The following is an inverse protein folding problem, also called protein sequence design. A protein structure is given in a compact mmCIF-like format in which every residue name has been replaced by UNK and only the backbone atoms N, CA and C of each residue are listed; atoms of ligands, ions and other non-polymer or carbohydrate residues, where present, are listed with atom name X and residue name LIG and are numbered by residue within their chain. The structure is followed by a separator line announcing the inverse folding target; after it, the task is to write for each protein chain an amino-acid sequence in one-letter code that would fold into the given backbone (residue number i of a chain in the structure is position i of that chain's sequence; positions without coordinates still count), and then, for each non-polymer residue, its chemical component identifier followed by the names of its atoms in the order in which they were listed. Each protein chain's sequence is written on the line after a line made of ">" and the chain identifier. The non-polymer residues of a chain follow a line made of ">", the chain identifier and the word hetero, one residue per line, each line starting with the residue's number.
data_IF_389631903169
#
_entry.id   IF_389631903169
#
_cell.length_a   1.000
_cell.length_b   1.000
_cell.length_c   1.000
_cell.angle_alpha   90.00
_cell.angle_beta   90.00
_cell.angle_gamma   90.00
#
_symmetry.space_group_name_H-M   'P 1'
#
loop_
_entity.id
_entity.type
_entity.pdbx_description
1 polymer ?
#
# COMPACT_ATOMS: atom_id res chain seq x y z
N UNK A 1 15.25 -9.40 -16.35
CA UNK A 1 16.37 -9.53 -15.94
C UNK A 1 15.71 -10.13 -14.26
N UNK A 2 16.68 -10.74 -14.23
CA UNK A 2 16.33 -11.94 -13.22
C UNK A 2 17.39 -10.96 -11.38
N UNK A 3 16.59 -11.01 -10.42
CA UNK A 3 17.56 -10.54 -9.40
C UNK A 3 18.09 -11.62 -8.56
N UNK A 4 18.58 -12.38 -9.02
CA UNK A 4 18.96 -13.61 -8.77
C UNK A 4 19.25 -14.75 -9.69
N UNK A 5 20.45 -15.44 -9.25
CA UNK A 5 21.04 -16.49 -10.13
C UNK A 5 21.01 -17.39 -8.90
N UNK A 6 20.72 -18.50 -9.46
CA UNK A 6 20.43 -19.93 -9.24
C UNK A 6 22.13 -20.67 -8.67
N UNK A 7 22.21 -20.96 -7.43
CA UNK A 7 23.18 -21.94 -7.19
C UNK A 7 22.66 -23.21 -7.01
N UNK A 8 23.79 -24.07 -6.85
CA UNK A 8 23.83 -25.66 -6.45
C UNK A 8 23.40 -25.95 -5.19
N UNK A 9 22.28 -26.87 -4.90
CA UNK A 9 21.36 -27.41 -3.94
C UNK A 9 20.13 -26.16 -3.23
N UNK A 10 19.80 -25.66 -4.17
CA UNK A 10 18.66 -24.77 -4.25
C UNK A 10 18.88 -23.42 -3.54
N UNK A 11 20.21 -23.16 -3.64
CA UNK A 11 20.27 -21.78 -3.19
C UNK A 11 20.34 -20.47 -4.51
N UNK A 12 20.46 -19.81 -4.11
CA UNK A 12 20.61 -18.54 -5.00
C UNK A 12 21.23 -17.67 -4.41
N UNK A 13 21.61 -16.55 -5.24
CA UNK A 13 22.77 -15.42 -5.19
C UNK A 13 22.49 -13.97 -5.72
N UNK A 14 21.83 -13.12 -5.24
CA UNK A 14 21.63 -11.92 -5.53
C UNK A 14 22.64 -11.66 -6.57
N UNK A 15 22.36 -11.25 -8.27
CA UNK A 15 22.86 -10.56 -8.88
C UNK A 15 23.38 -9.24 -8.68
N UNK A 16 22.58 -8.36 -7.97
CA UNK A 16 23.09 -6.55 -7.53
C UNK A 16 22.43 -7.33 -5.72
N UNK A 17 23.61 -6.51 -4.78
CA UNK A 17 23.54 -6.32 -3.35
C UNK A 17 22.18 -5.09 -3.33
N UNK A 18 21.33 -5.11 -3.18
CA UNK A 18 20.03 -4.25 -2.85
C UNK A 18 20.80 -3.14 -1.57
N UNK A 19 20.79 -1.72 -1.59
CA UNK A 19 21.10 -1.19 -0.11
C UNK A 19 19.99 -1.44 0.83
N UNK A 20 18.88 -1.53 -0.22
CA UNK A 20 17.08 -2.30 0.90
C UNK A 20 16.59 -2.77 0.62
N UNK A 21 15.68 -3.86 0.85
CA UNK A 21 14.96 -4.60 0.42
C UNK A 21 13.73 -3.92 0.34
N UNK A 22 13.19 -2.23 0.90
CA UNK A 22 11.93 -1.63 0.36
C UNK A 22 11.82 -1.40 -0.83
N UNK A 23 12.60 -0.89 -1.89
CA UNK A 23 12.66 -0.79 -3.21
C UNK A 23 11.91 -1.90 -4.24
N UNK A 24 13.08 -3.26 -3.50
CA UNK A 24 12.46 -4.63 -4.70
C UNK A 24 10.90 -4.55 -3.73
N UNK A 25 10.32 -4.93 -2.95
CA UNK A 25 9.44 -4.84 -2.70
C UNK A 25 8.05 -3.89 -3.33
N UNK A 26 8.60 -2.79 -3.65
CA UNK A 26 7.53 -1.28 -4.38
C UNK A 26 7.44 -1.93 -5.86
N UNK A 27 8.86 -2.57 -6.31
CA UNK A 27 9.18 -2.42 -7.97
C UNK A 27 8.50 -3.61 -7.87
N UNK A 28 8.41 -5.21 -7.41
CA UNK A 28 7.98 -6.24 -7.11
C UNK A 28 6.39 -5.86 -7.29
N UNK A 29 5.23 -5.58 -6.21
CA UNK A 29 4.24 -5.08 -6.18
C UNK A 29 3.78 -4.53 -7.37
N UNK A 30 4.45 -3.29 -8.01
CA UNK A 30 4.53 -2.43 -9.08
C UNK A 30 4.26 -3.40 -10.27
N UNK A 31 5.04 -4.64 -10.26
CA UNK A 31 4.91 -5.55 -11.47
C UNK A 31 4.01 -6.28 -11.38
N UNK A 32 3.35 -7.07 -10.56
CA UNK A 32 2.46 -7.85 -10.02
C UNK A 32 1.11 -6.38 -10.68
N UNK A 33 0.91 -5.45 -10.17
CA UNK A 33 -0.51 -4.53 -10.31
C UNK A 33 0.14 -4.17 -12.19
N UNK A 34 0.90 -4.44 -12.59
CA UNK A 34 0.89 -4.30 -14.16
C UNK A 34 0.27 -5.35 -14.82
N UNK A 35 0.61 -6.98 -14.17
CA UNK A 35 0.55 -8.02 -15.11
C UNK A 35 -0.78 -8.39 -14.49
N UNK A 36 -1.46 -7.96 -13.39
CA UNK A 36 -3.09 -8.50 -13.00
C UNK A 36 -3.81 -8.06 -13.09
N UNK A 37 -3.54 -6.86 -13.18
CA UNK A 37 -4.81 -5.34 -13.38
C UNK A 37 -4.74 -4.49 -14.76
N UNK A 38 -3.20 -4.81 -15.57
CA UNK A 38 -3.25 -4.34 -16.96
C UNK A 38 -3.43 -2.16 -16.39
N UNK A 39 -2.88 -2.41 -15.38
CA UNK A 39 -2.22 -1.04 -14.80
C UNK A 39 -0.90 -0.41 -15.12
N UNK A 40 -1.11 1.27 -15.57
CA UNK A 40 0.30 1.97 -15.46
C UNK A 40 0.56 1.97 -14.28
N UNK A 41 2.23 1.70 -13.89
CA UNK A 41 2.45 1.90 -12.46
C UNK A 41 3.69 2.58 -12.84
N UNK A 42 4.25 3.25 -11.84
CA UNK A 42 5.57 4.14 -11.27
C UNK A 42 5.74 3.76 -10.16
N UNK A 43 7.01 3.62 -9.77
CA UNK A 43 7.36 3.33 -7.91
C UNK A 43 8.65 4.61 -7.98
N UNK A 44 8.41 5.01 -6.88
CA UNK A 44 9.32 5.68 -5.86
C UNK A 44 9.41 6.99 -6.60
N UNK A 45 8.11 7.36 -6.85
CA UNK A 45 7.72 8.47 -7.97
C UNK A 45 8.10 9.89 -6.76
N UNK A 46 8.96 11.06 -7.13
CA UNK A 46 9.04 12.21 -6.37
C UNK A 46 8.35 13.45 -6.87
N UNK A 47 7.35 14.03 -5.80
CA UNK A 47 6.14 15.15 -6.25
C UNK A 47 7.48 16.14 -5.51
N UNK A 48 7.00 17.25 -6.47
CA UNK A 48 7.66 18.56 -6.16
C UNK A 48 6.37 19.54 -5.11
N UNK A 49 5.35 18.91 -5.66
CA UNK A 49 3.97 19.23 -4.73
C UNK A 49 4.12 19.88 -3.83
N UNK A 50 3.56 20.63 -2.97
CA UNK A 50 4.05 21.30 -1.42
C UNK A 50 2.74 20.02 -0.59
N UNK A 51 3.18 19.41 0.66
CA UNK A 51 2.66 18.58 1.48
C UNK A 51 3.06 16.79 0.98
N UNK A 52 3.53 17.24 0.06
CA UNK A 52 3.94 15.46 -0.67
C UNK A 52 5.27 15.01 -0.23
N UNK A 53 5.69 15.49 1.08
CA UNK A 53 7.53 15.27 1.45
C UNK A 53 7.48 13.53 1.35
N UNK A 54 8.79 13.83 0.88
CA UNK A 54 9.55 12.24 0.44
C UNK A 54 9.24 11.12 -0.77
N UNK A 55 8.99 10.48 -1.11
CA UNK A 55 8.58 9.09 -2.33
C UNK A 55 7.37 8.76 -2.25
N UNK A 56 6.78 8.71 -3.19
CA UNK A 56 5.28 8.10 -3.16
C UNK A 56 5.61 6.78 -3.60
N UNK A 57 5.81 5.60 -2.93
CA UNK A 57 6.49 4.12 -3.09
C UNK A 57 5.74 3.61 -4.06
N UNK A 58 4.46 3.45 -4.51
CA UNK A 58 3.76 3.18 -5.54
C UNK A 58 3.00 3.92 -6.03
N UNK A 59 2.93 4.44 -7.02
CA UNK A 59 1.64 4.80 -8.05
C UNK A 59 1.21 4.07 -9.00
N UNK A 60 -0.31 3.64 -9.54
CA UNK A 60 -1.07 3.31 -10.10
C UNK A 60 -1.56 4.02 -10.94
N UNK A 61 -1.92 3.91 -12.32
CA UNK A 61 -3.30 4.36 -12.85
C UNK A 61 -3.84 3.61 -13.81
N UNK A 62 -5.54 3.41 -13.87
CA UNK A 62 -5.80 2.59 -14.99
C UNK A 62 -7.40 3.00 -14.98
N UNK A 63 -8.26 3.03 -16.48
CA UNK A 63 -9.70 3.43 -16.12
C UNK A 63 -9.99 4.84 -15.46
N UNK A 64 -9.12 5.74 -15.51
CA UNK A 64 -9.37 7.11 -14.92
C UNK A 64 -9.51 7.39 -13.70
N UNK A 65 -9.12 6.20 -12.80
CA UNK A 65 -8.82 6.17 -11.58
C UNK A 65 -7.26 5.95 -10.94
N UNK A 66 -6.82 6.95 -10.03
CA UNK A 66 -5.61 7.13 -9.76
C UNK A 66 -5.42 6.19 -8.32
N UNK A 67 -4.49 5.35 -8.03
CA UNK A 67 -4.19 4.73 -6.69
C UNK A 67 -2.73 4.62 -6.00
N UNK A 68 -2.65 4.69 -5.20
CA UNK A 68 -1.35 4.83 -4.18
C UNK A 68 -1.40 4.41 -3.41
N UNK A 69 -0.08 3.14 -3.16
CA UNK A 69 0.72 2.57 -2.17
C UNK A 69 1.77 2.71 -1.53
N UNK A 70 1.60 2.89 -0.26
CA UNK A 70 3.12 3.02 0.91
C UNK A 70 2.80 2.13 1.61
N UNK A 71 4.36 1.82 1.03
CA UNK A 71 4.73 -0.19 1.30
C UNK A 71 5.70 -0.13 2.55
N UNK A 72 5.45 -0.77 3.42
CA UNK A 72 6.24 -1.19 4.49
C UNK A 72 6.67 -2.61 4.56
N UNK A 73 8.14 -2.73 4.39
CA UNK A 73 8.85 -4.17 4.56
C UNK A 73 9.02 -4.51 5.72
N UNK A 74 9.15 -3.56 6.89
CA UNK A 74 9.07 -3.90 8.68
C UNK A 74 8.10 -4.04 9.37
N UNK A 75 7.94 -4.68 9.97
CA UNK A 75 7.27 -5.92 11.08
C UNK A 75 6.31 -4.37 11.57
N UNK A 76 4.93 -4.76 12.20
CA UNK A 76 3.92 -3.74 12.75
C UNK A 76 4.53 -2.69 13.67
N UNK A 77 5.26 -3.62 14.48
CA UNK A 77 6.15 -2.91 15.78
C UNK A 77 6.99 -1.74 15.52
N UNK A 78 7.24 -1.26 14.02
CA UNK A 78 8.45 -0.54 14.02
C UNK A 78 7.62 0.99 13.01
N UNK A 79 6.45 0.40 12.95
CA UNK A 79 5.74 1.36 12.18
C UNK A 79 5.14 2.50 13.24
N UNK A 80 5.45 3.57 13.14
CA UNK A 80 5.35 4.60 13.85
C UNK A 80 3.88 5.66 13.84
N UNK A 81 3.58 5.98 14.63
CA UNK A 81 2.23 7.15 14.24
C UNK A 81 2.81 8.30 13.10
N UNK A 82 3.91 9.41 13.54
CA UNK A 82 4.25 9.82 12.43
C UNK A 82 4.12 9.68 10.71
N UNK A 83 4.44 7.98 10.47
CA UNK A 83 4.34 7.48 9.37
C UNK A 83 2.93 7.19 8.85
N UNK A 84 2.28 7.00 9.47
CA UNK A 84 0.86 7.05 9.49
C UNK A 84 0.50 8.06 9.07
N UNK A 85 0.85 9.43 9.78
CA UNK A 85 0.35 10.79 9.58
C UNK A 85 0.74 11.26 7.91
N UNK A 86 2.28 10.88 7.64
CA UNK A 86 2.72 11.45 6.28
C UNK A 86 2.82 10.55 5.28
N UNK A 87 1.62 9.59 5.87
CA UNK A 87 1.23 8.82 4.91
C UNK A 87 -0.36 9.51 4.55
N UNK A 88 -1.58 10.16 5.22
CA UNK A 88 -2.76 10.26 5.66
C UNK A 88 -2.29 12.10 4.80
N UNK A 89 -1.11 12.48 5.02
CA UNK A 89 -0.85 14.03 4.56
C UNK A 89 -0.53 13.66 2.58
N UNK A 90 -0.05 12.65 2.49
CA UNK A 90 0.25 12.57 0.84
C UNK A 90 -0.91 12.06 0.53
N UNK A 91 -2.03 11.07 0.66
CA UNK A 91 -3.73 11.08 0.54
C UNK A 91 -4.05 12.18 0.63
N UNK A 92 -4.17 12.90 1.42
CA UNK A 92 -4.83 14.77 1.09
C UNK A 92 -4.27 15.29 -0.01
N UNK A 93 -2.70 15.47 -0.44
CA UNK A 93 -1.91 16.28 -1.29
C UNK A 93 -2.19 15.24 -2.57
N UNK A 94 -2.24 14.20 -2.90
CA UNK A 94 -2.46 13.62 -4.23
C UNK A 94 -3.21 13.09 -4.51
N UNK A 95 -4.65 12.86 -3.80
CA UNK A 95 -6.10 12.87 -4.15
C UNK A 95 -6.62 11.76 -4.23
N UNK A 96 -5.59 10.31 -4.27
CA UNK A 96 -6.11 8.97 -5.10
C UNK A 96 -7.37 8.84 -4.75
N UNK A 97 -7.84 8.08 -5.81
CA UNK A 97 -9.05 7.63 -5.98
C UNK A 97 -9.08 6.08 -4.79
N UNK A 98 -7.98 5.28 -4.65
CA UNK A 98 -7.76 4.31 -3.68
C UNK A 98 -5.98 4.52 -2.64
N UNK A 99 -6.30 4.56 -1.89
CA UNK A 99 -4.92 4.65 -0.72
C UNK A 99 -4.82 3.27 -0.42
N UNK A 100 -3.58 2.47 -0.57
CA UNK A 100 -3.20 1.50 0.25
C UNK A 100 -2.11 1.98 1.41
N UNK A 101 -2.17 1.49 2.87
CA UNK A 101 -1.29 1.41 3.24
C UNK A 101 -0.53 -0.20 3.24
N UNK A 102 0.18 -0.58 2.68
CA UNK A 102 0.73 -2.31 2.69
C UNK A 102 1.95 -2.58 3.82
N UNK A 103 1.84 -3.23 4.37
CA UNK A 103 2.81 -3.78 5.46
C UNK A 103 3.36 -5.42 5.33
N UNK A 104 4.15 -5.61 4.80
CA UNK A 104 4.54 -6.90 4.76
C UNK A 104 4.81 -7.72 5.69
N UNK A 105 3.81 -8.35 6.38
CA UNK A 105 3.47 -9.19 7.85
C UNK A 105 2.25 -10.02 7.69
N UNK A 106 2.51 -11.48 8.01
CA UNK A 106 1.33 -12.12 8.31
C UNK A 106 0.73 -11.57 9.72
N UNK A 107 0.91 -10.88 10.35
CA UNK A 107 0.65 -10.30 11.90
C UNK A 107 -0.61 -9.26 11.91
N UNK A 108 -1.22 -9.61 12.73
CA UNK A 108 -2.64 -8.69 13.28
C UNK A 108 -2.10 -7.54 13.32
N UNK A 109 -3.07 -6.74 12.02
CA UNK A 109 -2.88 -5.05 12.08
C UNK A 109 -3.76 -4.45 13.24
N UNK A 110 -4.69 -4.80 13.18
CA UNK A 110 -5.87 -4.19 14.03
C UNK A 110 -5.34 -3.67 15.86
N UNK A 111 -4.18 -4.98 15.83
CA UNK A 111 -4.01 -4.49 17.41
C UNK A 111 -2.94 -3.32 17.75
N UNK A 112 -2.10 -2.66 16.25
CA UNK A 112 -1.51 -1.25 16.45
C UNK A 112 -1.88 -0.70 15.27
N UNK A 113 -1.80 -1.03 14.20
CA UNK A 113 -2.03 -0.69 12.81
C UNK A 113 -3.44 0.42 12.56
N UNK A 114 -4.52 -0.18 12.77
CA UNK A 114 -5.56 0.19 12.66
C UNK A 114 -5.83 1.26 13.44
N UNK A 115 -5.21 1.03 14.89
CA UNK A 115 -6.09 2.17 16.28
C UNK A 115 -5.43 3.36 15.90
N UNK A 116 -3.75 3.27 15.21
CA UNK A 116 -2.89 4.23 14.47
C UNK A 116 -3.48 5.32 13.77
N UNK A 117 -4.54 4.54 12.52
CA UNK A 117 -5.20 5.11 11.30
C UNK A 117 -7.01 6.09 12.11
N UNK A 118 -7.32 5.54 13.16
CA UNK A 118 -8.19 5.79 13.84
C UNK A 118 -7.67 7.19 14.55
N UNK A 119 -6.85 6.99 15.52
CA UNK A 119 -6.81 7.98 15.95
C UNK A 119 -5.78 9.28 15.38
N UNK A 120 -5.44 9.47 13.84
CA UNK A 120 -4.74 10.46 12.93
C UNK A 120 -5.74 10.81 12.26
N UNK A 121 -6.96 9.94 11.60
CA UNK A 121 -8.10 10.10 11.45
C UNK A 121 -9.34 11.07 12.02
N UNK A 122 -9.31 11.03 13.20
CA UNK A 122 -9.99 11.79 14.46
C UNK A 122 -9.53 13.10 14.54
N UNK A 123 -8.06 13.20 14.53
CA UNK A 123 -7.70 14.41 14.49
C UNK A 123 -7.38 15.29 13.64
N UNK A 124 -7.69 14.51 11.98
CA UNK A 124 -8.10 15.77 10.97
C UNK A 124 -8.92 15.77 10.85
N UNK A 125 -10.14 16.01 11.95
CA UNK A 125 -11.96 15.80 11.63
C UNK A 125 -12.26 14.71 10.52
N UNK A 126 -11.75 13.58 9.97
CA UNK A 126 -12.28 12.87 8.63
C UNK A 126 -12.26 11.33 9.12
N UNK A 127 -12.68 11.34 10.81
CA UNK A 127 -13.12 10.16 11.43
C UNK A 127 -14.27 9.12 10.14
N UNK A 128 -14.03 8.37 10.09
CA UNK A 128 -15.07 7.25 8.97
C UNK A 128 -14.87 6.13 9.76
N UNK A 129 -16.25 4.80 9.58
CA UNK A 129 -15.94 3.99 10.58
C UNK A 129 -15.18 3.20 9.61
N UNK A 130 -14.55 2.47 10.80
CA UNK A 130 -13.42 1.49 10.53
C UNK A 130 -14.19 0.13 10.61
N UNK A 131 -13.58 -0.68 9.01
CA UNK A 131 -14.26 -1.94 9.13
C UNK A 131 -12.96 -2.75 8.53
N UNK A 132 -13.06 -3.84 9.14
CA UNK A 132 -12.60 -5.54 8.44
C UNK A 132 -13.54 -5.44 7.40
N UNK A 133 -12.43 -5.71 6.30
CA UNK A 133 -13.11 -6.51 4.91
C UNK A 133 -13.07 -8.18 4.82
N UNK A 134 -11.56 -8.20 4.99
CA UNK A 134 -11.67 -10.40 4.94
C UNK A 134 -9.94 -9.93 5.10
N UNK A 135 -9.91 -11.29 5.87
CA UNK A 135 -8.64 -11.49 6.19
C UNK A 135 -7.74 -10.84 7.13
N UNK A 136 -7.13 -9.65 7.06
CA UNK A 136 -6.37 -8.78 8.06
C UNK A 136 -6.08 -7.31 7.39
N UNK A 137 -7.23 -7.52 6.21
CA UNK A 137 -7.44 -5.84 5.05
C UNK A 137 -8.71 -5.28 5.63
N UNK A 138 -8.48 -3.74 5.78
CA UNK A 138 -9.35 -3.01 6.59
C UNK A 138 -9.90 -1.72 6.13
N UNK A 139 -10.95 -1.34 5.62
CA UNK A 139 -11.16 0.11 5.30
C UNK A 139 -10.85 0.78 6.76
N UNK A 140 -9.91 1.94 6.68
CA UNK A 140 -10.03 2.93 7.56
C UNK A 140 -10.72 4.49 7.67
N UNK A 141 -10.77 4.52 6.34
CA UNK A 141 -11.37 5.64 5.86
C UNK A 141 -12.33 5.96 4.62
N UNK A 142 -12.56 6.99 4.49
CA UNK A 142 -12.70 6.92 2.80
C UNK A 142 -11.46 6.93 1.50
N UNK A 143 -12.00 5.75 0.90
CA UNK A 143 -11.22 5.11 0.07
C UNK A 143 -9.87 5.39 0.90
N UNK A 144 -9.64 4.58 2.27
CA UNK A 144 -8.24 4.10 2.34
C UNK A 144 -8.39 2.91 3.37
N UNK A 145 -7.34 2.11 2.62
CA UNK A 145 -7.25 1.07 2.76
C UNK A 145 -5.90 0.33 3.95
N UNK A 146 -6.04 -0.69 5.05
CA UNK A 146 -4.41 -1.13 5.36
C UNK A 146 -4.98 -2.49 5.05
N UNK A 147 -3.86 -2.83 4.60
CA UNK A 147 -3.69 -4.19 4.18
C UNK A 147 -2.23 -5.03 4.13
N UNK A 148 -2.36 -6.36 5.18
CA UNK A 148 -0.87 -7.55 4.70
C UNK A 148 -0.75 -8.17 3.80
N UNK A 149 0.30 -9.31 4.26
CA UNK A 149 0.86 -10.36 3.60
C UNK A 149 -0.14 -11.35 4.10
N UNK A 150 -0.84 -11.50 4.60
CA UNK A 150 -1.40 -12.68 5.53
C UNK A 150 -1.87 -13.45 4.40
N UNK A 151 -1.64 -15.16 3.97
CA UNK A 151 -1.91 -15.82 2.87
C UNK A 151 -1.17 -15.17 1.53
N UNK A 152 -1.59 -13.87 0.87
CA UNK A 152 -1.42 -14.00 -0.17
C UNK A 152 -1.06 -11.96 -0.46
N UNK A 153 0.40 -11.71 -0.46
CA UNK A 153 0.02 -10.01 -0.45
C UNK A 153 -0.12 -9.38 -1.82
N UNK A 154 0.02 -9.58 -2.87
CA UNK A 154 -0.52 -9.40 -4.02
C UNK A 154 -2.43 -9.63 -4.16
N UNK A 155 -2.53 -11.16 -3.94
CA UNK A 155 -3.59 -11.22 -3.74
C UNK A 155 -4.75 -9.96 -2.75
N UNK A 156 -4.37 -9.89 -1.48
CA UNK A 156 -4.97 -8.97 -0.73
C UNK A 156 -4.63 -7.33 -1.18
N UNK A 157 -3.82 -7.10 -1.64
CA UNK A 157 -3.66 -5.56 -2.61
C UNK A 157 -4.36 -5.89 -3.60
N UNK A 158 -4.97 -6.59 -4.81
CA UNK A 158 -6.01 -6.48 -5.66
C UNK A 158 -7.14 -6.63 -4.91
N UNK A 159 -7.52 -7.25 -4.16
CA UNK A 159 -8.95 -6.91 -3.43
C UNK A 159 -9.22 -6.23 -3.04
N UNK A 160 -8.15 -5.42 -2.26
CA UNK A 160 -8.21 -3.93 -1.76
C UNK A 160 -8.52 -3.19 -2.82
N UNK A 161 -7.68 -2.79 -3.35
CA UNK A 161 -7.94 -2.18 -4.97
C UNK A 161 -9.31 -1.87 -5.31
N UNK A 162 -9.91 -3.59 -5.97
CA UNK A 162 -11.08 -3.84 -6.51
C UNK A 162 -12.65 -3.36 -5.56
N UNK A 163 -12.42 -3.59 -3.99
CA UNK A 163 -13.25 -2.73 -2.91
C UNK A 163 -13.19 -1.43 -3.46
N UNK A 164 -12.02 -0.68 -3.10
CA UNK A 164 -12.02 0.20 -3.05
C UNK A 164 -12.72 1.21 -4.52
N UNK A 165 -12.57 0.40 -5.42
CA UNK A 165 -12.76 1.20 -7.17
C UNK A 165 -15.02 0.84 -6.88
N UNK A 166 -14.81 -0.39 -6.12
CA UNK A 166 -16.62 -0.59 -6.13
C UNK A 166 -17.11 0.52 -5.34
N UNK A 167 -16.41 0.95 -3.86
CA UNK A 167 -16.84 2.41 -3.53
C UNK A 167 -17.11 3.41 -3.95
N UNK A 168 -16.29 3.22 -5.14
CA UNK A 168 -16.39 4.85 -5.76
C UNK A 168 -17.67 4.87 -6.81
N UNK A 169 -18.47 3.59 -7.33
CA UNK A 169 -19.52 3.41 -7.92
C UNK A 169 -20.94 4.02 -7.05
N UNK A 170 -21.33 4.55 -7.68
CA UNK A 170 -22.81 5.07 -7.10
C UNK A 170 -23.86 3.98 -6.70
N UNK A 171 -24.40 3.82 -5.92
CA UNK A 171 -25.22 2.50 -5.55
C UNK A 171 -26.12 2.43 -6.79
N UNK A 172 -26.27 1.59 -7.28
CA UNK A 172 -27.20 0.81 -7.64
C UNK A 172 -28.51 1.46 -7.83
N UNK A 173 -29.72 1.76 -8.73
CA UNK A 173 -31.18 2.32 -8.92
C UNK A 173 -31.75 1.27 -8.10
#
# INVERSE_FOLDING_TARGET
>A
MGLAAPLPRGRYRLVHRPRTFGGTLEWWLGEELRARLALEVATGVRSGAPGVGGDLDVVAAGEGKLIYLEVKSSPPKHVTQPEVGAFLRRVSAVRPDVALFVVDTALRLGDKIVPMFELALARGGGAGPVRRLFRETWSVGPHVYVVNAREDLVDNVCRAIAEGIRALAPPAP
#
